data_IF_346966402754
#
_entry.id   IF_346966402754
#
_cell.length_a   1.000
_cell.length_b   1.000
_cell.length_c   1.000
_cell.angle_alpha   90.00
_cell.angle_beta   90.00
_cell.angle_gamma   90.00
#
_symmetry.space_group_name_H-M   'P 1'
#
loop_
_entity.id
_entity.type
_entity.pdbx_description
1 polymer ?
#
# COMPACT_ATOMS: atom_id res chain seq x y z
N UNK A 1 31.37 39.92 -63.79
CA UNK A 1 32.95 39.99 -64.34
C UNK A 1 33.41 41.78 -63.14
N UNK A 2 34.48 41.05 -62.14
CA UNK A 2 35.39 42.14 -61.16
C UNK A 2 35.22 42.52 -60.44
N UNK A 3 35.16 42.27 -59.08
CA UNK A 3 36.57 42.57 -57.81
C UNK A 3 35.42 43.86 -56.73
N UNK A 4 35.80 43.15 -55.49
CA UNK A 4 35.55 44.43 -54.61
C UNK A 4 36.70 45.08 -54.32
N UNK A 5 37.25 45.95 -53.16
CA UNK A 5 37.31 45.75 -51.67
C UNK A 5 37.17 46.41 -50.78
N UNK A 6 37.01 45.85 -49.46
CA UNK A 6 37.84 46.09 -48.39
C UNK A 6 36.86 48.16 -47.91
N UNK A 7 36.74 47.97 -46.43
CA UNK A 7 36.97 47.54 -45.16
C UNK A 7 36.08 48.56 -44.53
N UNK A 8 35.49 48.18 -43.26
CA UNK A 8 35.65 48.54 -41.51
C UNK A 8 34.62 47.74 -40.60
N UNK A 9 35.48 47.02 -40.16
CA UNK A 9 35.33 46.33 -38.78
C UNK A 9 34.84 47.25 -37.87
N UNK A 10 33.21 46.73 -37.71
CA UNK A 10 32.81 47.18 -36.47
C UNK A 10 33.12 46.28 -35.25
N UNK A 11 33.51 46.98 -33.99
CA UNK A 11 34.21 46.07 -32.52
C UNK A 11 32.34 45.82 -32.23
N UNK A 12 32.11 44.46 -32.00
CA UNK A 12 30.93 44.67 -31.25
C UNK A 12 31.23 44.48 -29.84
N UNK A 13 30.14 44.89 -28.79
CA UNK A 13 30.63 45.18 -27.40
C UNK A 13 30.29 43.24 -26.93
N UNK A 14 31.11 43.31 -25.54
CA UNK A 14 30.82 41.75 -25.07
C UNK A 14 29.82 42.09 -24.34
N UNK A 15 28.39 41.51 -24.67
CA UNK A 15 27.47 41.11 -23.81
C UNK A 15 27.72 40.28 -22.53
N UNK A 16 27.91 40.75 -21.24
CA UNK A 16 27.98 40.02 -20.12
C UNK A 16 26.73 39.37 -20.16
N UNK A 17 27.17 37.85 -19.87
CA UNK A 17 25.53 37.28 -19.49
C UNK A 17 25.64 37.32 -17.94
N UNK A 18 24.81 38.03 -17.47
CA UNK A 18 24.53 37.10 -15.69
C UNK A 18 23.97 36.33 -15.66
N UNK A 19 25.11 35.36 -14.98
CA UNK A 19 24.87 34.16 -14.77
C UNK A 19 23.86 34.16 -13.40
N UNK A 20 22.53 34.30 -13.15
CA UNK A 20 22.00 34.54 -12.38
C UNK A 20 21.63 32.80 -12.66
N UNK A 21 22.55 32.27 -11.17
CA UNK A 21 22.71 30.50 -10.59
C UNK A 21 20.61 30.51 -10.18
N UNK A 22 20.06 30.54 -11.31
CA UNK A 22 18.55 29.83 -10.69
C UNK A 22 18.64 29.35 -9.27
N UNK A 23 18.21 29.78 -7.72
CA UNK A 23 18.12 29.23 -7.08
C UNK A 23 16.98 27.78 -6.86
N UNK A 24 18.12 26.57 -6.89
CA UNK A 24 17.00 25.23 -7.76
C UNK A 24 15.81 24.91 -6.05
N UNK A 25 14.74 25.64 -6.01
CA UNK A 25 13.63 25.16 -5.18
C UNK A 25 13.56 23.91 -5.19
N UNK A 26 13.08 23.86 -3.71
CA UNK A 26 12.80 22.16 -3.16
C UNK A 26 11.40 21.59 -3.44
N UNK A 27 11.35 20.94 -4.47
CA UNK A 27 9.61 20.30 -4.71
C UNK A 27 8.94 19.93 -3.45
N UNK A 28 7.65 19.65 -3.26
CA UNK A 28 7.01 18.90 -2.60
C UNK A 28 7.77 16.79 -2.83
N UNK A 29 7.49 16.66 -4.41
CA UNK A 29 8.38 15.54 -4.72
C UNK A 29 9.40 15.12 -4.26
N UNK A 30 10.71 15.96 -4.49
CA UNK A 30 12.25 16.18 -3.83
C UNK A 30 11.95 15.74 -2.21
N UNK A 31 11.19 16.45 -1.36
CA UNK A 31 10.47 16.26 0.08
C UNK A 31 10.35 14.82 0.59
N UNK A 32 9.18 14.42 -0.73
CA UNK A 32 8.79 13.02 -0.37
C UNK A 32 9.48 11.86 -0.30
N UNK A 33 10.65 12.86 -1.13
CA UNK A 33 11.56 11.56 -1.86
C UNK A 33 12.52 11.12 -0.57
N UNK A 34 13.01 12.26 0.03
CA UNK A 34 13.77 11.96 1.19
C UNK A 34 13.33 11.19 2.28
N UNK A 35 11.71 11.31 2.58
CA UNK A 35 10.91 11.07 3.50
C UNK A 35 11.24 9.39 2.92
N UNK A 36 10.45 9.19 2.18
CA UNK A 36 10.52 7.67 1.46
C UNK A 36 11.55 6.90 2.06
N UNK A 37 13.10 7.42 1.26
CA UNK A 37 13.96 6.74 1.84
C UNK A 37 14.62 6.60 3.03
N UNK A 38 14.43 7.85 3.95
CA UNK A 38 15.28 7.92 5.29
C UNK A 38 13.94 6.83 6.37
N UNK A 39 12.58 6.81 6.00
CA UNK A 39 11.65 6.03 6.48
C UNK A 39 11.48 5.13 6.44
N UNK A 40 12.23 4.64 5.57
CA UNK A 40 12.37 2.65 4.74
C UNK A 40 13.15 2.01 5.97
N UNK A 41 13.84 2.99 6.07
CA UNK A 41 15.08 2.42 6.69
C UNK A 41 15.24 2.41 8.13
N UNK A 42 14.34 2.96 8.75
CA UNK A 42 14.39 3.72 10.33
C UNK A 42 13.48 2.61 11.16
N UNK A 43 12.31 2.24 11.14
CA UNK A 43 11.94 1.25 11.58
C UNK A 43 11.30 0.09 10.78
N UNK A 44 12.21 -1.46 10.80
CA UNK A 44 11.44 -2.71 10.36
C UNK A 44 10.04 -3.40 11.36
N UNK A 45 9.25 -2.77 11.90
CA UNK A 45 8.44 -2.68 12.95
C UNK A 45 7.30 -3.37 11.48
N UNK A 46 7.25 -3.49 10.57
CA UNK A 46 6.06 -4.03 10.45
C UNK A 46 5.21 -5.07 10.26
N UNK A 47 5.94 -5.90 11.13
CA UNK A 47 5.52 -7.02 12.00
C UNK A 47 3.80 -7.70 12.29
N UNK A 48 3.24 -6.23 12.99
CA UNK A 48 1.74 -6.53 13.69
C UNK A 48 0.40 -6.14 13.00
N UNK A 49 0.74 -5.88 11.96
CA UNK A 49 -0.72 -4.93 11.26
C UNK A 49 -1.55 -6.35 11.04
N UNK A 50 -1.43 -7.53 11.28
CA UNK A 50 -2.33 -8.77 11.29
C UNK A 50 -3.01 -8.48 12.63
N UNK A 51 -2.31 -8.69 13.44
CA UNK A 51 -3.19 -8.73 14.92
C UNK A 51 -3.69 -7.49 15.19
N UNK A 52 -3.27 -6.44 14.99
CA UNK A 52 -4.01 -5.51 15.29
C UNK A 52 -5.00 -5.17 14.42
N UNK A 53 -5.44 -5.78 12.90
CA UNK A 53 -6.59 -5.64 12.24
C UNK A 53 -7.25 -6.67 12.83
N UNK A 54 -6.90 -7.21 13.30
CA UNK A 54 -8.31 -8.98 13.87
C UNK A 54 -9.13 -8.20 14.48
N UNK A 55 -8.11 -7.16 15.68
CA UNK A 55 -9.01 -6.28 16.89
C UNK A 55 -10.15 -5.16 16.06
N UNK A 56 -9.29 -5.01 15.32
CA UNK A 56 -9.74 -3.44 14.40
C UNK A 56 -11.39 -4.15 13.83
N UNK A 57 -11.52 -5.41 13.34
CA UNK A 57 -12.90 -6.08 12.91
C UNK A 57 -13.36 -6.73 13.93
N UNK A 58 -12.89 -6.96 14.75
CA UNK A 58 -14.20 -7.43 16.02
C UNK A 58 -14.69 -5.95 16.54
N UNK A 59 -14.32 -5.30 16.56
CA UNK A 59 -14.61 -3.41 16.81
C UNK A 59 -15.79 -3.10 15.61
N UNK A 60 -15.34 -3.42 14.51
CA UNK A 60 -15.74 -3.19 12.70
C UNK A 60 -16.30 -3.72 12.35
N UNK A 61 -16.76 -4.72 12.21
CA UNK A 61 -17.76 -5.74 11.38
C UNK A 61 -17.66 -5.55 9.92
N UNK A 62 -18.09 -4.01 9.97
CA UNK A 62 -18.83 -3.44 7.99
C UNK A 62 -17.29 -2.86 7.45
N UNK A 63 -15.86 -3.10 8.12
CA UNK A 63 -15.03 -3.04 8.05
C UNK A 63 -14.42 -4.12 7.44
N UNK A 64 -14.57 -4.98 7.61
CA UNK A 64 -13.86 -6.43 7.40
C UNK A 64 -14.58 -7.25 6.46
N UNK A 65 -16.20 -6.42 5.63
CA UNK A 65 -16.86 -6.64 4.72
C UNK A 65 -16.12 -5.54 3.40
N UNK A 66 -15.81 -4.53 3.82
CA UNK A 66 -15.48 -3.46 2.59
C UNK A 66 -14.07 -4.02 2.72
N UNK A 67 -12.86 -4.22 3.13
CA UNK A 67 -11.73 -4.55 3.16
C UNK A 67 -11.75 -5.76 1.97
N UNK A 68 -12.14 -6.47 2.36
CA UNK A 68 -12.81 -8.00 1.43
C UNK A 68 -12.65 -7.66 0.35
N UNK A 69 -14.18 -7.29 0.22
CA UNK A 69 -14.50 -6.71 -1.30
C UNK A 69 -14.16 -5.69 -1.73
N UNK A 70 -12.92 -5.06 -1.50
CA UNK A 70 -11.81 -4.15 -2.07
C UNK A 70 -10.71 -4.87 -2.69
N UNK A 71 -11.10 -6.27 -2.52
CA UNK A 71 -9.90 -7.43 -2.99
C UNK A 71 -10.50 -7.55 -3.90
N UNK A 72 -11.88 -7.66 -4.29
CA UNK A 72 -12.12 -8.17 -5.41
C UNK A 72 -12.42 -6.90 -6.73
N UNK A 73 -11.98 -6.05 -6.44
CA UNK A 73 -11.83 -4.52 -7.05
C UNK A 73 -10.55 -4.98 -7.63
N UNK A 74 -9.61 -5.74 -7.48
CA UNK A 74 -8.07 -5.72 -7.97
C UNK A 74 -8.27 -6.39 -8.98
N UNK A 75 -8.14 -6.63 -10.44
CA UNK A 75 -8.13 -6.89 -11.71
C UNK A 75 -6.74 -7.31 -11.77
N UNK A 76 -6.39 -5.97 -12.38
CA UNK A 76 -4.91 -5.90 -13.02
C UNK A 76 -3.30 -6.50 -12.18
N UNK A 77 -2.67 -5.81 -12.46
CA UNK A 77 -1.46 -6.37 -11.95
C UNK A 77 -1.29 -6.23 -10.69
N UNK A 78 0.10 -6.24 -10.29
CA UNK A 78 0.60 -5.48 -8.61
C UNK A 78 0.55 -4.45 -8.03
N UNK A 79 0.25 -3.79 -8.98
CA UNK A 79 0.24 -1.95 -8.32
C UNK A 79 -1.46 -1.33 -9.23
N UNK A 80 -2.37 -2.45 -8.78
CA UNK A 80 -3.56 -2.16 -9.10
C UNK A 80 -4.17 -2.41 -7.59
N UNK A 81 -4.66 -1.40 -6.86
CA UNK A 81 -5.45 -0.78 -5.89
C UNK A 81 -6.48 -0.29 -6.00
N UNK A 82 -7.08 -0.37 -4.90
CA UNK A 82 -8.66 0.08 -4.87
C UNK A 82 -9.13 0.37 -3.50
N UNK A 83 -10.28 1.46 -3.21
CA UNK A 83 -11.00 1.54 -2.49
C UNK A 83 -12.74 1.53 -2.53
N UNK A 84 -13.26 1.17 -1.49
CA UNK A 84 -14.68 0.60 -1.56
C UNK A 84 -15.36 1.32 -0.46
N UNK A 85 -16.44 2.09 -0.68
CA UNK A 85 -17.63 2.46 1.03
C UNK A 85 -18.94 1.98 0.11
N UNK A 86 -20.29 1.66 1.07
CA UNK A 86 -20.78 1.06 1.09
C UNK A 86 -21.62 2.30 1.70
N UNK A 87 -22.74 3.25 1.53
CA UNK A 87 -23.89 4.49 1.75
C UNK A 87 -24.68 3.58 2.27
N UNK A 88 -26.29 3.91 3.04
CA UNK A 88 -27.44 3.07 3.03
C UNK A 88 -28.22 3.94 3.67
N UNK A 89 -29.19 4.51 2.20
CA UNK A 89 -30.21 4.96 2.81
C UNK A 89 -31.85 4.00 2.85
N UNK A 90 -32.34 4.43 3.59
CA UNK A 90 -33.61 3.96 3.51
C UNK A 90 -34.48 3.14 2.78
N UNK A 91 -34.08 3.61 1.39
CA UNK A 91 -34.67 3.12 0.59
C UNK A 91 -33.76 2.77 -0.72
N UNK A 92 -32.22 2.84 0.14
CA UNK A 92 -31.32 3.04 -1.63
C UNK A 92 -30.24 2.61 -0.46
N UNK A 93 -29.33 1.43 -1.36
CA UNK A 93 -28.05 1.39 -1.34
C UNK A 93 -26.95 2.06 -2.08
N UNK A 94 -26.03 2.30 -1.82
CA UNK A 94 -25.43 2.68 -2.90
C UNK A 94 -23.91 2.71 -2.58
N UNK A 95 -23.25 1.91 -3.41
CA UNK A 95 -21.79 1.22 -3.64
C UNK A 95 -20.64 2.13 -4.45
N UNK A 96 -19.44 2.79 -3.68
CA UNK A 96 -19.24 4.15 -4.05
C UNK A 96 -17.54 3.25 -4.17
N UNK A 97 -16.88 2.88 -5.18
CA UNK A 97 -15.81 2.45 -5.25
C UNK A 97 -14.89 3.12 -6.26
N UNK A 98 -13.03 3.76 -6.15
CA UNK A 98 -12.50 4.11 -6.79
C UNK A 98 -11.00 2.84 -7.10
N UNK A 99 -10.59 2.81 -8.08
CA UNK A 99 -9.41 2.26 -8.64
C UNK A 99 -8.07 3.13 -8.85
N UNK A 100 -6.72 3.25 -8.90
CA UNK A 100 -5.63 3.65 -8.82
C UNK A 100 -6.15 4.40 -10.83
N UNK A 101 -6.51 3.51 -11.18
CA UNK A 101 -6.59 4.05 -12.58
C UNK A 101 -7.98 3.69 -13.16
N UNK A 102 -8.46 4.32 -13.42
CA UNK A 102 -9.82 4.53 -14.21
C UNK A 102 -10.04 2.81 -15.04
N UNK A 103 -11.13 2.42 -14.43
CA UNK A 103 -11.31 0.77 -14.84
C UNK A 103 -11.99 1.16 -16.46
N UNK A 104 -11.75 0.09 -17.16
CA UNK A 104 -12.28 0.10 -18.90
C UNK A 104 -13.82 -0.71 -18.28
N UNK A 105 -14.41 -0.55 -19.64
CA UNK A 105 -15.69 -1.42 -20.03
C UNK A 105 -15.63 -2.70 -19.43
N UNK A 106 -14.65 -3.57 -19.31
CA UNK A 106 -15.04 -4.91 -19.07
C UNK A 106 -14.56 -5.21 -17.47
N UNK A 107 -13.92 -4.29 -16.74
CA UNK A 107 -13.72 -3.64 -15.56
C UNK A 107 -15.07 -3.84 -14.83
N UNK A 108 -15.95 -2.93 -15.08
CA UNK A 108 -16.96 -2.33 -14.55
C UNK A 108 -18.00 -3.09 -15.15
N UNK A 109 -17.96 -3.98 -15.96
CA UNK A 109 -18.89 -5.03 -16.17
C UNK A 109 -18.62 -6.25 -14.99
N UNK A 110 -17.69 -6.49 -14.88
CA UNK A 110 -17.07 -7.57 -13.60
C UNK A 110 -17.54 -7.12 -12.44
N UNK A 111 -17.47 -5.68 -12.06
CA UNK A 111 -17.64 -5.09 -10.65
C UNK A 111 -19.02 -5.48 -10.51
N UNK A 112 -20.05 -4.59 -11.66
CA UNK A 112 -21.02 -4.62 -11.42
C UNK A 112 -21.76 -6.33 -11.26
N UNK A 113 -21.46 -6.73 -11.68
CA UNK A 113 -22.13 -7.99 -11.74
C UNK A 113 -21.51 -9.21 -11.18
N UNK A 114 -20.60 -8.85 -10.13
CA UNK A 114 -19.91 -9.49 -9.11
C UNK A 114 -20.70 -8.89 -7.47
N UNK A 115 -21.59 -7.43 -7.54
CA UNK A 115 -21.96 -6.96 -6.70
C UNK A 115 -23.34 -7.23 -7.00
N UNK A 116 -23.64 -7.15 -8.18
CA UNK A 116 -25.08 -7.42 -8.43
C UNK A 116 -25.67 -8.54 -7.95
N UNK A 117 -25.20 -9.59 -8.29
CA UNK A 117 -25.31 -10.96 -8.60
C UNK A 117 -25.43 -11.14 -6.68
N UNK A 118 -23.88 -10.89 -5.95
CA UNK A 118 -24.33 -10.71 -4.49
C UNK A 118 -25.37 -10.17 -4.09
N UNK A 119 -25.93 -9.05 -4.33
CA UNK A 119 -27.35 -8.49 -3.62
C UNK A 119 -28.34 -9.10 -4.12
N UNK A 120 -28.65 -10.27 -4.77
CA UNK A 120 -29.31 -11.09 -5.92
C UNK A 120 -29.60 -12.33 -4.92
N UNK A 121 -28.51 -12.99 -4.21
CA UNK A 121 -29.20 -13.87 -3.43
C UNK A 121 -29.88 -13.59 -1.94
N UNK A 122 -31.10 -14.38 -1.69
CA UNK A 122 -31.68 -14.60 -0.91
C UNK A 122 -31.47 -15.82 0.21
N UNK A 123 -31.78 -16.92 -0.59
CA UNK A 123 -31.80 -18.16 0.62
C UNK A 123 -30.41 -19.08 0.28
N UNK A 124 -30.61 -19.72 1.06
CA UNK A 124 -29.05 -20.29 1.35
C UNK A 124 -28.42 -21.49 0.00
N UNK A 125 -29.23 -22.05 -0.45
CA UNK A 125 -29.36 -22.61 -2.02
C UNK A 125 -29.03 -21.84 -2.77
N UNK A 126 -29.11 -20.27 -3.05
CA UNK A 126 -28.87 -19.22 -4.34
C UNK A 126 -27.94 -18.75 -3.41
N UNK A 127 -27.59 -18.64 -2.40
CA UNK A 127 -26.09 -18.13 -1.81
C UNK A 127 -24.91 -19.09 -2.08
N UNK A 128 -24.97 -20.32 -1.82
CA UNK A 128 -24.02 -21.62 -2.34
C UNK A 128 -23.83 -21.33 -4.01
N UNK A 129 -24.94 -20.92 -5.13
CA UNK A 129 -24.71 -21.13 -6.34
C UNK A 129 -23.95 -19.99 -6.61
N UNK A 130 -24.58 -18.69 -5.75
CA UNK A 130 -23.87 -17.44 -5.93
C UNK A 130 -22.02 -17.33 -5.87
N UNK A 131 -21.98 -18.19 -4.39
CA UNK A 131 -20.79 -18.09 -4.42
C UNK A 131 -19.53 -18.77 -5.37
N UNK A 132 -20.36 -19.66 -5.84
CA UNK A 132 -19.57 -20.48 -6.84
C UNK A 132 -19.67 -19.48 -8.23
N UNK A 133 -20.56 -18.81 -9.25
CA UNK A 133 -20.72 -18.07 -10.07
C UNK A 133 -19.55 -16.68 -9.49
N UNK A 134 -19.60 -16.03 -8.68
CA UNK A 134 -18.43 -15.12 -8.23
C UNK A 134 -17.28 -15.90 -8.37
N UNK A 135 -17.08 -16.84 -7.62
CA UNK A 135 -15.66 -17.37 -7.42
C UNK A 135 -14.85 -17.65 -9.24
N UNK A 136 -15.74 -18.06 -9.89
CA UNK A 136 -16.05 -17.73 -11.27
C UNK A 136 -15.25 -17.05 -12.04
N UNK A 137 -16.64 -15.93 -11.99
CA UNK A 137 -15.93 -14.25 -12.30
C UNK A 137 -14.96 -13.95 -11.81
N UNK A 138 -14.22 -14.01 -10.17
CA UNK A 138 -12.75 -13.76 -9.53
C UNK A 138 -11.98 -14.39 -10.35
N UNK A 139 -12.46 -15.62 -10.52
CA UNK A 139 -10.88 -16.43 -10.86
C UNK A 139 -10.39 -15.95 -12.60
N UNK A 140 -11.31 -15.68 -13.82
CA UNK A 140 -11.49 -15.09 -14.82
C UNK A 140 -10.88 -13.31 -15.09
N UNK A 141 -10.85 -12.69 -14.19
CA UNK A 141 -10.77 -11.39 -14.13
C UNK A 141 -9.98 -10.81 -13.14
N UNK A 142 -9.42 -11.85 -12.12
CA UNK A 142 -8.19 -11.37 -11.36
C UNK A 142 -6.72 -12.62 -11.81
N UNK A 143 -7.04 -13.76 -12.50
CA UNK A 143 -5.75 -14.86 -12.87
C UNK A 143 -4.40 -14.50 -12.61
N UNK A 144 -4.15 -13.00 -13.32
CA UNK A 144 -2.54 -12.46 -12.62
C UNK A 144 -2.22 -12.47 -11.41
N UNK A 145 -3.33 -11.62 -10.46
CA UNK A 145 -2.99 -11.79 -9.45
C UNK A 145 -2.85 -13.15 -8.41
N UNK A 146 -3.66 -13.76 -8.77
CA UNK A 146 -3.99 -15.03 -8.64
C UNK A 146 -2.61 -16.13 -8.44
N UNK A 147 -2.56 -15.93 -9.93
CA UNK A 147 -0.95 -16.49 -10.05
C UNK A 147 0.22 -16.06 -9.37
N UNK A 148 0.56 -14.81 -9.28
CA UNK A 148 1.55 -13.60 -8.45
C UNK A 148 1.66 -14.38 -7.23
N UNK A 149 0.10 -14.65 -6.55
CA UNK A 149 0.19 -14.95 -5.22
C UNK A 149 0.24 -16.70 -4.87
N UNK A 150 -0.07 -17.32 -5.75
CA UNK A 150 0.28 -18.73 -5.96
C UNK A 150 2.02 -18.77 -6.41
N UNK A 151 2.71 -17.80 -7.05
CA UNK A 151 3.94 -17.81 -7.66
C UNK A 151 4.87 -17.37 -6.50
N UNK A 152 4.63 -16.49 -5.14
CA UNK A 152 4.83 -15.97 -3.71
C UNK A 152 4.68 -17.34 -3.06
N UNK A 153 3.55 -18.05 -2.95
CA UNK A 153 3.41 -19.21 -2.06
C UNK A 153 4.80 -20.08 -2.10
N UNK A 154 4.89 -20.43 -3.56
CA UNK A 154 5.79 -21.76 -4.15
C UNK A 154 7.29 -20.90 -4.05
N UNK A 155 7.51 -19.78 -4.40
CA UNK A 155 8.46 -19.09 -4.31
C UNK A 155 8.89 -19.27 -2.00
N UNK A 156 8.30 -19.16 -1.76
CA UNK A 156 8.27 -19.49 -0.18
C UNK A 156 8.52 -21.11 0.30
N UNK A 157 7.95 -22.01 0.05
CA UNK A 157 8.36 -23.42 -0.27
C UNK A 157 9.53 -23.56 -0.56
N UNK A 158 9.93 -23.72 -1.79
CA UNK A 158 11.23 -23.68 -2.36
C UNK A 158 12.37 -23.08 -1.50
N UNK A 159 12.26 -21.83 -1.06
CA UNK A 159 13.42 -21.74 0.38
C UNK A 159 13.05 -22.47 1.44
N UNK A 160 11.76 -22.65 2.32
CA UNK A 160 11.99 -23.72 2.97
C UNK A 160 12.59 -24.78 3.11
N UNK A 161 11.81 -25.83 1.69
CA UNK A 161 12.57 -27.04 1.62
C UNK A 161 14.21 -27.32 1.06
N UNK A 162 14.93 -26.12 0.39
CA UNK A 162 15.77 -26.05 0.46
C UNK A 162 16.98 -25.81 2.13
N UNK A 163 16.49 -25.39 3.00
CA UNK A 163 16.46 -25.01 4.38
C UNK A 163 16.28 -26.15 5.35
N UNK A 164 15.94 -27.00 5.56
CA UNK A 164 15.47 -27.75 6.21
C UNK A 164 15.03 -29.23 5.51
N UNK A 165 15.00 -29.77 4.47
CA UNK A 165 14.82 -30.79 3.51
C UNK A 165 13.56 -31.58 3.72
N UNK A 166 12.65 -30.72 4.15
CA UNK A 166 10.95 -31.22 3.84
C UNK A 166 10.10 -29.60 4.31
N UNK A 167 9.04 -29.18 3.77
CA UNK A 167 8.35 -28.47 4.43
C UNK A 167 8.39 -28.64 6.22
N UNK A 168 8.56 -27.60 7.00
CA UNK A 168 9.18 -27.57 8.60
C UNK A 168 7.38 -27.53 8.79
N UNK A 169 6.67 -28.66 8.84
CA UNK A 169 5.32 -28.56 9.69
C UNK A 169 5.86 -29.29 11.15
N UNK A 170 5.81 -28.61 12.11
CA UNK A 170 6.29 -28.39 13.53
C UNK A 170 5.27 -29.48 14.33
N UNK A 171 5.85 -29.91 14.58
CA UNK A 171 4.83 -31.04 15.77
C UNK A 171 4.71 -29.97 17.00
N UNK A 172 3.01 -30.29 16.84
CA UNK A 172 2.27 -29.68 18.11
C UNK A 172 1.56 -30.32 18.98
N UNK A 173 1.65 -29.95 20.23
CA UNK A 173 0.56 -30.77 20.79
C UNK A 173 -0.83 -30.58 20.41
N UNK A 174 -0.98 -29.81 19.79
CA UNK A 174 -2.51 -29.39 19.24
C UNK A 174 -2.78 -30.01 17.81
N UNK A 175 -2.01 -30.87 17.63
CA UNK A 175 -1.91 -31.19 16.10
C UNK A 175 -3.25 -32.27 15.28
N UNK A 176 -3.70 -32.72 16.40
CA UNK A 176 -5.11 -33.57 16.54
C UNK A 176 -6.28 -32.54 16.44
N UNK A 177 -6.08 -31.31 17.27
CA UNK A 177 -7.49 -30.02 16.78
C UNK A 177 -7.20 -29.55 16.20
N UNK A 178 -6.58 -29.45 15.67
CA UNK A 178 -5.73 -28.73 13.66
C UNK A 178 -6.48 -29.68 13.16
N UNK A 179 -6.03 -30.42 12.90
CA UNK A 179 -6.63 -31.68 12.12
C UNK A 179 -8.12 -31.88 12.31
N UNK A 180 -8.83 -31.92 13.10
CA UNK A 180 -10.10 -31.97 13.14
C UNK A 180 -10.65 -30.97 12.64
N UNK A 181 -10.05 -29.64 12.93
CA UNK A 181 -10.76 -28.61 12.31
C UNK A 181 -10.48 -28.51 11.20
N UNK A 182 -9.61 -28.93 10.15
CA UNK A 182 -9.64 -28.72 9.15
C UNK A 182 -10.36 -29.47 7.97
N UNK A 183 -10.64 -30.68 8.68
CA UNK A 183 -11.41 -31.62 8.18
C UNK A 183 -13.33 -31.13 8.23
N UNK A 184 -13.14 -30.12 8.99
CA UNK A 184 -14.98 -29.21 9.22
C UNK A 184 -14.88 -28.40 7.83
N UNK A 185 -13.40 -28.07 7.53
CA UNK A 185 -13.64 -27.22 6.22
C UNK A 185 -13.39 -27.69 4.90
N UNK A 186 -12.85 -29.34 4.53
CA UNK A 186 -12.06 -29.84 3.62
C UNK A 186 -12.95 -31.04 3.27
N UNK A 187 -14.07 -31.15 2.42
CA UNK A 187 -14.56 -32.57 1.72
C UNK A 187 -13.78 -33.41 2.01
N UNK A 188 -14.19 -34.68 2.33
CA UNK A 188 -13.39 -36.12 3.06
C UNK A 188 -12.27 -36.46 1.64
N UNK A 189 -13.14 -36.47 0.59
CA UNK A 189 -12.38 -37.09 -0.68
C UNK A 189 -10.76 -36.05 -1.33
N UNK A 190 -10.97 -34.77 -0.58
CA UNK A 190 -9.82 -34.23 -0.79
C UNK A 190 -8.56 -34.13 0.49
N UNK A 191 -9.55 -34.65 1.88
CA UNK A 191 -8.74 -35.20 2.93
C UNK A 191 -9.54 -36.47 3.24
N UNK A 192 -8.42 -37.43 3.06
CA UNK A 192 -9.21 -38.44 3.48
C UNK A 192 -8.56 -39.45 5.10
N UNK A 193 -9.80 -39.51 5.70
CA UNK A 193 -9.68 -39.72 7.02
C UNK A 193 -8.63 -40.48 7.47
N UNK A 194 -7.76 -41.57 6.78
CA UNK A 194 -6.53 -42.45 7.13
C UNK A 194 -5.24 -41.51 6.77
N UNK A 195 -5.24 -40.37 5.70
CA UNK A 195 -4.52 -39.21 5.63
C UNK A 195 -4.12 -37.91 6.86
N UNK A 196 -2.80 -38.11 7.08
CA UNK A 196 -2.30 -37.34 8.33
C UNK A 196 -2.13 -36.00 7.87
N UNK A 197 -2.28 -34.62 8.76
CA UNK A 197 -2.45 -33.06 8.43
C UNK A 197 -1.39 -33.40 7.45
N UNK A 198 0.11 -33.99 8.24
CA UNK A 198 1.55 -33.40 7.44
C UNK A 198 1.53 -33.82 6.32
N UNK A 199 1.20 -34.84 5.80
CA UNK A 199 0.68 -36.01 4.45
C UNK A 199 0.18 -34.80 3.40
N UNK A 200 -0.97 -34.55 4.02
CA UNK A 200 -2.28 -33.23 3.14
C UNK A 200 -1.36 -32.48 3.02
N UNK A 201 -0.84 -31.67 3.94
CA UNK A 201 -0.18 -30.12 4.23
C UNK A 201 0.76 -30.49 2.87
N UNK A 202 1.70 -31.65 3.09
CA UNK A 202 2.77 -31.90 1.77
C UNK A 202 2.14 -32.25 0.26
N UNK A 203 1.11 -32.74 0.37
CA UNK A 203 0.35 -32.78 -0.93
C UNK A 203 0.00 -32.05 -1.54
N UNK A 204 -1.00 -31.08 -0.69
CA UNK A 204 -1.31 -29.69 -1.21
C UNK A 204 -0.22 -28.67 -1.41
N UNK A 205 0.91 -28.83 -0.56
CA UNK A 205 2.45 -27.72 -1.31
C UNK A 205 2.91 -28.35 -2.41
N UNK A 206 2.85 -29.78 -2.55
CA UNK A 206 3.75 -29.74 -3.56
C UNK A 206 2.29 -29.78 -5.20
N UNK A 207 1.68 -30.06 -5.03
CA UNK A 207 0.23 -29.85 -6.24
C UNK A 207 0.09 -28.21 -6.34
N UNK A 208 0.40 -27.24 -5.57
CA UNK A 208 0.87 -25.75 -5.94
C UNK A 208 1.88 -25.51 -6.18
N UNK A 209 3.11 -26.17 -5.95
CA UNK A 209 4.32 -26.24 -6.95
C UNK A 209 3.87 -26.38 -7.91
N UNK A 210 3.74 -27.49 -8.33
CA UNK A 210 3.10 -28.85 -9.72
C UNK A 210 2.85 -27.68 -10.53
N UNK A 211 1.36 -26.49 -10.24
CA UNK A 211 0.42 -26.45 -10.91
C UNK A 211 0.96 -24.42 -11.80
N UNK A 212 2.38 -23.60 -10.58
CA UNK A 212 2.56 -22.38 -11.02
C UNK A 212 2.87 -22.46 -12.63
N UNK A 213 2.57 -21.51 -13.08
CA UNK A 213 2.49 -21.30 -14.66
C UNK A 213 1.85 -22.17 -15.89
N UNK A 214 0.95 -23.24 -15.08
CA UNK A 214 0.24 -24.01 -15.82
C UNK A 214 -0.84 -23.22 -16.46
N UNK A 215 -1.31 -23.60 -17.66
CA UNK A 215 -2.77 -23.14 -18.34
C UNK A 215 -3.66 -23.58 -17.59
N UNK A 216 -3.99 -24.97 -17.22
CA UNK A 216 -4.94 -25.61 -16.46
C UNK A 216 -5.35 -25.83 -15.09
N UNK A 217 -5.10 -24.74 -14.73
CA UNK A 217 -4.49 -24.46 -13.06
C UNK A 217 -6.27 -24.52 -12.14
N UNK A 218 -6.56 -25.57 -11.70
CA UNK A 218 -7.61 -25.49 -11.08
C UNK A 218 -7.74 -24.34 -9.87
N UNK A 219 -7.29 -22.81 -10.20
CA UNK A 219 -7.72 -22.04 -9.12
C UNK A 219 -9.02 -21.94 -7.80
N UNK A 220 -10.11 -22.73 -8.18
CA UNK A 220 -11.28 -22.66 -7.89
C UNK A 220 -10.78 -23.38 -6.42
N UNK A 221 -10.28 -24.45 -6.78
CA UNK A 221 -9.63 -25.75 -5.63
C UNK A 221 -8.89 -25.02 -4.16
N UNK A 222 -7.70 -24.63 -5.27
CA UNK A 222 -6.90 -23.89 -4.66
C UNK A 222 -6.68 -22.86 -4.03
N UNK A 223 -7.76 -22.02 -3.93
CA UNK A 223 -8.47 -20.50 -3.19
C UNK A 223 -9.00 -21.29 -2.31
N UNK A 224 -9.83 -22.16 -2.54
CA UNK A 224 -10.90 -23.20 -1.39
C UNK A 224 -10.28 -23.40 -0.27
N UNK A 225 -8.82 -24.39 -0.52
CA UNK A 225 -8.01 -25.07 -0.15
C UNK A 225 -7.23 -24.19 0.89
N UNK A 226 -6.91 -22.92 0.42
CA UNK A 226 -6.00 -21.56 0.68
C UNK A 226 -6.87 -21.27 1.92
N UNK A 227 -8.06 -21.11 1.58
CA UNK A 227 -9.05 -20.60 2.75
C UNK A 227 -9.39 -21.25 3.94
N UNK A 228 -9.72 -22.60 3.58
CA UNK A 228 -9.70 -23.52 5.23
C UNK A 228 -8.59 -24.27 5.63
N UNK A 229 -7.57 -23.92 5.14
CA UNK A 229 -5.92 -23.84 5.66
C UNK A 229 -5.83 -22.71 6.79
N UNK A 230 -5.96 -21.58 6.17
CA UNK A 230 -6.29 -19.96 6.50
C UNK A 230 -7.61 -19.87 7.85
N UNK A 231 -8.28 -20.41 7.82
CA UNK A 231 -9.29 -20.54 9.32
C UNK A 231 -9.42 -21.09 9.53
N UNK A 232 -8.59 -22.41 9.41
CA UNK A 232 -7.57 -23.57 10.77
C UNK A 232 -7.56 -22.56 12.07
N UNK A 233 -8.31 -22.93 13.28
CA UNK A 233 -7.45 -22.48 14.53
C UNK A 233 -6.25 -23.34 14.51
N UNK A 234 -5.46 -22.84 15.10
CA UNK A 234 -3.82 -22.85 15.90
C UNK A 234 -3.00 -23.46 14.68
N UNK A 235 -3.50 -22.82 13.29
CA UNK A 235 -2.79 -23.63 12.00
C UNK A 235 -1.12 -22.92 11.81
N UNK A 236 -1.12 -21.70 12.56
CA UNK A 236 -0.09 -20.89 12.71
C UNK A 236 0.91 -21.75 13.71
N UNK A 237 0.52 -22.48 14.53
CA UNK A 237 1.57 -22.96 15.30
C UNK A 237 2.27 -24.48 14.52
N UNK A 238 2.24 -24.84 13.66
CA UNK A 238 2.28 -25.76 12.66
C UNK A 238 2.92 -25.69 11.19
N UNK A 239 2.68 -24.25 10.88
CA UNK A 239 3.68 -23.44 9.33
C UNK A 239 4.54 -22.17 9.73
N UNK A 240 4.98 -22.43 8.90
CA UNK A 240 5.72 -21.11 9.09
C UNK A 240 4.74 -19.79 8.49
N UNK A 241 4.86 -18.74 9.29
CA UNK A 241 4.37 -17.69 9.31
C UNK A 241 4.29 -16.86 8.27
N UNK A 242 5.56 -16.65 7.40
CA UNK A 242 5.56 -15.79 6.03
C UNK A 242 4.75 -17.06 5.09
N UNK A 243 4.65 -18.22 4.90
CA UNK A 243 4.23 -19.21 4.43
C UNK A 243 2.40 -19.23 4.35
N UNK A 244 2.48 -18.84 5.55
CA UNK A 244 0.88 -18.87 6.47
C UNK A 244 0.20 -17.54 5.61
N UNK A 245 0.76 -16.60 6.12
CA UNK A 245 0.69 -15.19 5.48
C UNK A 245 0.29 -15.24 3.93
N UNK A 246 1.00 -15.89 2.96
CA UNK A 246 0.87 -15.49 1.76
C UNK A 246 -0.24 -17.07 1.34
N UNK A 247 -0.22 -18.17 2.00
CA UNK A 247 -1.73 -18.90 1.69
C UNK A 247 -3.01 -18.06 2.15
N UNK A 248 -2.92 -17.65 3.44
CA UNK A 248 -3.95 -16.04 3.49
C UNK A 248 -4.23 -15.24 2.45
N UNK A 249 -3.35 -14.67 2.33
CA UNK A 249 -3.62 -13.76 0.83
C UNK A 249 -4.38 -14.49 -0.22
N UNK A 250 -3.81 -15.83 -0.65
CA UNK A 250 -4.93 -16.78 -1.57
C UNK A 250 -6.20 -17.12 -1.21
N UNK A 251 -6.25 -17.44 -0.17
CA UNK A 251 -7.22 -17.63 0.55
C UNK A 251 -8.44 -16.58 1.09
N UNK A 252 -8.20 -15.30 0.88
CA UNK A 252 -8.95 -14.00 1.39
C UNK A 252 -9.68 -13.57 -0.08
N UNK A 253 -10.00 -14.58 -0.88
CA UNK A 253 -10.11 -14.31 -2.50
C UNK A 253 -12.01 -14.63 -1.68
N UNK A 254 -11.77 -16.77 -1.13
CA UNK A 254 -13.08 -17.07 -0.74
C UNK A 254 -13.54 -16.30 0.52
N UNK A 255 -13.04 -15.92 1.03
CA UNK A 255 -13.39 -15.41 2.91
C UNK A 255 -14.45 -13.93 1.93
N UNK A 256 -13.35 -13.10 0.97
CA UNK A 256 -14.12 -12.39 0.62
C UNK A 256 -15.56 -12.21 0.15
N UNK A 257 -15.66 -13.36 -1.02
CA UNK A 257 -16.91 -13.80 -1.84
C UNK A 257 -17.63 -14.53 -0.16
N UNK A 258 -17.37 -15.44 0.72
CA UNK A 258 -18.34 -15.68 1.73
C UNK A 258 -18.80 -14.33 2.26
N UNK A 259 -18.03 -13.69 2.61
CA UNK A 259 -18.46 -12.25 3.70
C UNK A 259 -19.30 -10.95 2.40
N UNK A 260 -19.10 -11.38 1.61
CA UNK A 260 -20.11 -10.52 0.40
C UNK A 260 -20.96 -11.54 0.05
N UNK A 261 -21.43 -12.46 0.00
CA UNK A 261 -22.33 -12.91 -0.35
C UNK A 261 -23.52 -13.07 1.34
N UNK A 262 -23.01 -13.20 2.37
CA UNK A 262 -23.68 -13.36 3.98
C UNK A 262 -23.62 -12.23 4.01
N UNK A 263 -23.24 -10.80 4.05
CA UNK A 263 -23.41 -9.69 4.31
C UNK A 263 -24.20 -8.43 3.48
N UNK A 264 -24.32 -8.62 2.17
CA UNK A 264 -24.28 -7.68 1.23
C UNK A 264 -26.05 -8.45 1.29
N UNK A 265 -25.95 -9.87 1.20
CA UNK A 265 -27.67 -10.18 0.85
C UNK A 265 -28.61 -10.28 2.06
N UNK A 266 -28.50 -9.30 3.46
CA UNK A 266 -28.67 -9.10 4.45
C UNK A 266 -29.00 -7.75 4.56
N UNK A 267 -28.52 -6.92 3.31
CA UNK A 267 -28.42 -5.48 3.36
C UNK A 267 -29.74 -5.13 2.51
N UNK A 268 -30.62 -5.87 1.61
CA UNK A 268 -32.07 -5.86 1.19
C UNK A 268 -33.14 -6.28 2.31
N UNK A 269 -33.24 -4.82 3.15
CA UNK A 269 -34.46 -5.09 3.75
C UNK A 269 -35.72 -5.86 3.22
N UNK A 270 -37.09 -6.10 4.09
CA UNK A 270 -38.29 -6.21 2.94
C UNK A 270 -38.80 -6.05 2.06
N UNK A 271 -38.25 -4.09 1.91
CA UNK A 271 -38.62 -3.45 0.84
C UNK A 271 -37.71 -3.54 -0.73
N UNK A 272 -37.99 -3.39 -1.71
CA UNK A 272 -37.34 -3.33 -2.85
C UNK A 272 -36.69 -1.87 -2.87
N UNK A 273 -34.94 -1.92 -2.16
CA UNK A 273 -33.95 -1.51 -1.92
C UNK A 273 -33.74 -0.99 -3.53
N UNK A 274 -33.67 0.41 -4.18
CA UNK A 274 -32.55 0.97 -4.97
C UNK A 274 -30.81 0.90 -4.75
N UNK A 275 -30.34 -0.32 -5.64
CA UNK A 275 -28.72 -0.12 -5.17
C UNK A 275 -27.84 0.46 -6.63
N UNK A 276 -27.65 1.29 -6.40
CA UNK A 276 -26.53 2.08 -7.09
C UNK A 276 -25.01 1.93 -6.73
N UNK A 277 -24.25 1.33 -8.00
CA UNK A 277 -23.09 0.77 -7.89
C UNK A 277 -22.03 1.92 -8.56
N UNK A 278 -21.25 2.76 -8.19
CA UNK A 278 -20.99 4.68 -8.71
C UNK A 278 -19.17 4.21 -8.94
N UNK A 279 -18.84 4.10 -10.28
CA UNK A 279 -16.82 4.25 -10.36
C UNK A 279 -17.08 5.57 -9.62
N UNK A 280 -16.54 6.29 -9.26
CA UNK A 280 -15.17 7.58 -8.40
C UNK A 280 -13.87 7.33 -9.10
N UNK A 281 -13.70 7.91 -10.35
CA UNK A 281 -12.55 8.48 -10.91
C UNK A 281 -12.11 8.93 -9.71
N UNK A 282 -10.42 8.33 -9.68
CA UNK A 282 -9.15 8.85 -9.51
C UNK A 282 -8.70 9.97 -10.27
N UNK A 283 -8.27 10.76 -9.64
CA UNK A 283 -7.32 11.76 -10.68
C UNK A 283 -6.33 10.66 -11.58
N UNK A 284 -5.89 11.52 -12.25
CA UNK A 284 -4.47 11.37 -13.13
C UNK A 284 -3.27 11.22 -12.97
N UNK A 285 -2.93 10.27 -13.38
CA UNK A 285 -1.48 9.85 -12.81
C UNK A 285 -0.80 10.71 -14.14
N UNK A 286 1.02 11.06 -13.68
CA UNK A 286 1.39 11.36 -14.31
C UNK A 286 2.98 11.30 -14.14
N UNK A 287 4.12 10.89 -15.02
CA UNK A 287 5.18 10.34 -15.03
C UNK A 287 6.03 12.09 -14.74
N UNK A 288 6.77 11.84 -13.02
CA UNK A 288 7.59 13.19 -12.84
C UNK A 288 9.02 12.34 -12.86
N UNK A 289 10.09 13.48 -13.26
CA UNK A 289 11.41 13.29 -13.27
C UNK A 289 11.94 13.77 -12.12
N UNK A 290 12.14 13.09 -11.19
CA UNK A 290 12.95 13.85 -9.86
C UNK A 290 14.62 14.07 -10.41
N UNK A 291 15.35 15.62 -10.56
CA UNK A 291 16.28 15.62 -11.25
C UNK A 291 17.66 15.60 -10.07
N UNK A 292 16.63 15.50 -8.49
CA UNK A 292 17.89 16.24 -7.36
C UNK A 292 18.10 14.86 -6.59
N UNK A 293 19.62 14.61 -6.14
CA UNK A 293 19.80 13.75 -5.79
C UNK A 293 18.86 13.92 -3.62
N UNK A 294 18.73 12.89 -3.08
CA UNK A 294 18.75 12.76 -1.51
C UNK A 294 19.52 14.22 -0.80
N UNK A 295 20.39 14.24 -1.28
CA UNK A 295 21.73 14.98 -0.57
C UNK A 295 21.77 16.51 -1.00
N UNK A 296 21.85 16.35 -2.44
CA UNK A 296 22.11 18.02 -3.06
C UNK A 296 20.46 18.60 -2.23
N UNK A 297 19.20 17.48 -2.32
CA UNK A 297 17.91 18.35 -1.53
C UNK A 297 18.00 19.07 -0.19
N UNK A 298 18.86 17.99 0.63
CA UNK A 298 19.25 18.28 2.11
C UNK A 298 19.83 19.00 2.14
N UNK A 299 20.95 19.45 1.60
CA UNK A 299 21.94 20.71 1.49
C UNK A 299 21.00 21.71 0.74
N UNK A 300 20.56 22.18 -0.08
CA UNK A 300 19.49 23.20 -0.17
C UNK A 300 18.48 23.66 1.11
N UNK A 301 18.36 22.34 1.83
CA UNK A 301 17.66 22.23 2.75
C UNK A 301 18.45 23.00 4.12
N UNK A 302 19.27 22.92 3.69
CA UNK A 302 20.55 23.52 5.40
C UNK A 302 20.46 24.73 4.70
N UNK A 303 21.20 25.28 2.93
CA UNK A 303 21.37 26.38 2.59
C UNK A 303 20.15 27.60 3.14
N UNK A 304 18.71 26.73 2.72
CA UNK A 304 17.98 28.03 3.83
C UNK A 304 17.60 28.54 5.03
N UNK A 305 18.20 27.25 5.73
CA UNK A 305 17.91 27.49 6.98
C UNK A 305 19.41 28.15 7.66
N UNK A 306 20.35 28.60 6.42
CA UNK A 306 21.52 29.50 7.47
C UNK A 306 22.43 27.66 8.26
N UNK A 307 22.42 27.27 8.21
CA UNK A 307 23.63 25.97 8.50
C UNK A 307 24.02 25.43 7.43
N UNK A 308 24.09 25.82 6.16
CA UNK A 308 25.25 24.80 5.44
C UNK A 308 26.64 24.40 5.71
N UNK A 309 27.50 25.32 6.65
CA UNK A 309 28.38 24.74 7.34
C UNK A 309 28.82 23.79 8.25
N UNK A 310 27.32 23.16 8.75
CA UNK A 310 27.47 21.99 9.44
C UNK A 310 26.79 21.03 8.82
N UNK A 311 26.67 21.12 7.97
CA UNK A 311 26.37 19.63 6.87
C UNK A 311 26.96 19.11 6.27
N UNK A 312 27.31 18.07 5.82
CA UNK A 312 28.30 17.24 4.89
C UNK A 312 27.89 15.84 4.52
N UNK A 313 28.18 15.86 3.32
CA UNK A 313 27.14 14.41 2.94
C UNK A 313 28.15 13.40 3.94
N UNK A 314 28.76 13.05 4.78
CA UNK A 314 29.05 12.25 5.41
C UNK A 314 28.39 12.41 7.07
N UNK A 315 27.68 13.06 7.15
CA UNK A 315 26.83 12.94 8.63
C UNK A 315 25.22 12.23 7.86
N UNK A 316 25.10 12.43 6.54
CA UNK A 316 23.71 11.92 6.32
C UNK A 316 24.08 10.19 5.97
N UNK A 317 25.18 10.24 5.60
CA UNK A 317 25.37 8.38 5.69
C UNK A 317 25.83 7.74 6.53
N UNK A 318 26.07 8.56 8.08
CA UNK A 318 26.18 8.06 9.36
C UNK A 318 25.03 8.03 10.05
N UNK A 319 24.05 8.87 9.58
CA UNK A 319 22.29 8.64 10.27
C UNK A 319 22.07 7.51 9.59
N UNK A 320 21.66 7.19 8.02
CA UNK A 320 21.20 6.32 6.96
C UNK A 320 22.05 5.55 6.63
N UNK A 321 23.38 4.52 7.24
CA UNK A 321 24.02 3.42 6.48
C UNK A 321 23.49 3.03 5.84
N UNK A 322 22.64 2.69 5.73
CA UNK A 322 21.54 1.37 4.87
C UNK A 322 21.25 2.35 3.65
N UNK A 323 21.53 3.31 3.55
CA UNK A 323 21.00 3.83 1.70
C UNK A 323 22.44 3.68 1.07
N UNK A 324 22.53 3.03 0.49
CA UNK A 324 24.09 2.16 -0.46
C UNK A 324 24.39 3.83 -0.97
N UNK A 325 25.78 4.00 -0.79
CA UNK A 325 26.11 4.96 -1.45
C UNK A 325 26.04 4.87 -2.98
N UNK A 326 25.37 5.84 -3.76
CA UNK A 326 24.89 6.19 -5.09
C UNK A 326 26.15 6.17 -5.63
N UNK A 327 27.65 6.35 -5.13
CA UNK A 327 29.08 5.84 -5.50
C UNK A 327 29.38 4.55 -6.07
N UNK A 328 28.89 3.55 -5.54
CA UNK A 328 28.90 1.89 -5.89
C UNK A 328 28.04 1.71 -6.65
N UNK A 329 27.08 1.90 -7.17
CA UNK A 329 26.23 2.05 -8.59
C UNK A 329 26.38 3.43 -9.28
N UNK A 330 27.54 3.10 -10.24
CA UNK A 330 28.04 4.29 -11.38
C UNK A 330 26.19 4.18 -12.76
N UNK A 331 25.40 3.65 -12.16
CA UNK A 331 24.23 3.90 -12.51
C UNK A 331 24.61 5.35 -12.88
N UNK A 332 24.91 5.82 -14.51
CA UNK A 332 25.27 7.27 -14.60
C UNK A 332 23.79 8.19 -13.91
N UNK A 333 24.31 9.35 -13.54
CA UNK A 333 23.32 10.71 -12.54
C UNK A 333 22.79 11.15 -13.74
N UNK A 334 22.78 11.07 -15.38
CA UNK A 334 22.17 11.20 -16.72
C UNK A 334 20.71 10.13 -16.46
N UNK A 335 20.40 9.45 -16.00
CA UNK A 335 19.40 8.84 -15.95
C UNK A 335 18.18 9.43 -14.70
N UNK A 336 17.66 10.03 -15.16
CA UNK A 336 16.21 11.17 -14.56
C UNK A 336 15.70 10.01 -14.09
N UNK A 337 15.09 9.92 -12.71
CA UNK A 337 14.65 8.81 -12.26
C UNK A 337 13.38 9.36 -12.32
N UNK A 338 12.85 8.29 -12.72
CA UNK A 338 11.19 8.34 -13.32
C UNK A 338 10.24 8.02 -12.70
N UNK A 339 9.28 8.73 -11.65
CA UNK A 339 8.36 8.29 -11.19
C UNK A 339 7.07 8.81 -11.17
N UNK A 340 6.30 7.99 -10.89
CA UNK A 340 4.27 8.11 -11.26
C UNK A 340 3.81 8.57 -9.94
N UNK A 341 3.48 9.95 -10.13
CA UNK A 341 2.74 10.57 -9.28
C UNK A 341 1.22 10.24 -9.23
N UNK A 342 0.56 9.91 -8.33
CA UNK A 342 -1.00 9.95 -8.33
C UNK A 342 -1.76 9.97 -6.50
N UNK A 343 -2.87 9.96 -6.76
CA UNK A 343 -3.93 10.11 -5.75
C UNK A 343 -3.86 8.30 -5.81
N UNK A 344 -3.86 8.53 -3.92
CA UNK A 344 -4.32 7.05 -3.71
C UNK A 344 -6.01 7.47 -3.48
N UNK A 345 -6.10 5.74 -3.77
CA UNK A 345 -7.86 5.65 -3.88
C UNK A 345 -8.47 6.17 -2.75
N UNK A 346 -8.13 5.96 -1.44
CA UNK A 346 -8.68 5.94 -0.26
C UNK A 346 -8.92 7.84 -0.05
N UNK A 347 -8.15 8.19 -0.30
CA UNK A 347 -7.91 10.57 -0.39
C UNK A 347 -9.40 10.22 -1.41
N UNK A 348 -9.11 9.75 -2.85
CA UNK A 348 -9.77 10.21 -3.77
C UNK A 348 -11.21 9.72 -3.26
N UNK A 349 -11.80 8.47 -2.94
CA UNK A 349 -12.77 8.41 -2.59
C UNK A 349 -13.29 9.26 -1.23
N UNK A 350 -12.57 9.30 -0.36
CA UNK A 350 -12.57 9.72 0.93
C UNK A 350 -13.33 11.02 0.80
N UNK A 351 -12.42 12.20 0.02
CA UNK A 351 -12.84 13.32 -0.45
C UNK A 351 -14.44 13.71 -0.93
N UNK A 352 -14.30 12.83 -2.45
CA UNK A 352 -15.77 12.60 -2.92
C UNK A 352 -17.02 12.44 -2.00
N UNK A 353 -16.96 11.37 -1.24
CA UNK A 353 -18.05 11.08 -0.53
C UNK A 353 -18.29 12.34 0.66
N UNK A 354 -17.11 12.38 1.18
CA UNK A 354 -17.50 13.73 1.80
C UNK A 354 -17.95 15.03 0.93
N UNK A 355 -17.36 15.59 -0.64
CA UNK A 355 -17.82 16.73 -1.19
C UNK A 355 -19.28 16.09 -1.59
N UNK A 356 -19.46 14.92 -1.87
CA UNK A 356 -21.39 14.55 -2.03
C UNK A 356 -22.42 14.49 -1.01
N UNK A 357 -21.70 14.43 0.29
CA UNK A 357 -22.89 14.31 1.55
C UNK A 357 -22.48 15.47 2.53
N UNK A 358 -21.70 15.97 2.66
CA UNK A 358 -21.58 17.37 3.61
C UNK A 358 -22.37 18.35 3.16
N UNK A 359 -22.67 18.70 1.79
CA UNK A 359 -24.12 20.05 1.72
C UNK A 359 -25.07 19.52 2.16
N UNK A 360 -25.29 17.97 2.03
CA UNK A 360 -26.61 17.80 2.46
C UNK A 360 -26.79 17.29 4.18
N UNK A 361 -25.51 17.01 4.77
CA UNK A 361 -25.46 16.60 6.03
C UNK A 361 -25.28 18.26 6.70
N UNK A 362 -24.82 19.08 5.99
CA UNK A 362 -24.39 20.59 7.03
C UNK A 362 -26.31 21.04 7.44
N UNK A 363 -27.19 20.85 6.01
CA UNK A 363 -28.20 21.45 6.11
C UNK A 363 -29.54 20.74 7.58
N UNK A 364 -28.56 19.48 7.85
CA UNK A 364 -29.60 18.77 8.64
C UNK A 364 -28.61 18.90 9.77
N UNK A 365 -27.37 19.35 9.89
CA UNK A 365 -26.33 19.02 11.24
C UNK A 365 -26.38 17.57 12.16
N UNK A 366 -26.22 17.02 10.57
CA UNK A 366 -26.12 15.16 10.90
C UNK A 366 -24.57 14.94 11.30
N UNK A 367 -24.46 14.34 12.09
CA UNK A 367 -23.05 13.51 11.84
C UNK A 367 -23.16 12.26 10.51
N UNK A 368 -21.68 12.87 10.05
CA UNK A 368 -21.60 11.64 8.78
C UNK A 368 -20.35 10.42 9.00
N UNK A 369 -21.04 9.71 8.77
CA UNK A 369 -19.61 8.64 8.77
C UNK A 369 -19.47 8.20 7.55
N UNK A 370 -18.32 8.03 7.05
CA UNK A 370 -17.84 7.32 6.37
C UNK A 370 -17.04 6.12 6.31
N UNK A 371 -16.61 5.24 5.67
CA UNK A 371 -16.30 3.71 6.29
C UNK A 371 -15.59 3.69 4.29
N UNK A 372 -14.26 3.29 4.44
CA UNK A 372 -13.24 3.14 3.17
C UNK A 372 -12.67 1.77 3.85
N UNK A 373 -13.08 0.61 2.87
CA UNK A 373 -12.31 -0.55 3.41
C UNK A 373 -11.45 -0.50 1.83
N UNK A 374 -10.14 -1.04 1.89
CA UNK A 374 -9.04 -0.81 1.37
C UNK A 374 -8.34 -1.80 0.60
N UNK A 375 -8.09 -2.29 -0.12
CA UNK A 375 -7.40 -3.43 -0.68
C UNK A 375 -6.20 -3.32 -0.04
N UNK A 376 -5.13 -2.45 0.29
CA UNK A 376 -4.33 -2.54 0.75
C UNK A 376 -4.32 -1.63 2.04
N UNK A 377 -3.32 -1.79 2.98
CA UNK A 377 -3.13 -0.48 4.12
C UNK A 377 -3.18 0.80 3.17
N UNK A 378 -3.22 2.10 3.97
CA UNK A 378 -3.42 3.48 3.26
C UNK A 378 -1.56 3.61 3.76
N UNK A 379 -1.20 4.37 2.74
CA UNK A 379 0.27 5.20 3.04
C UNK A 379 0.07 6.18 4.16
N UNK A 380 1.58 6.67 4.84
CA UNK A 380 1.46 7.68 5.94
C UNK A 380 1.22 9.11 5.72
N UNK A 381 1.25 9.55 4.27
CA UNK A 381 0.84 10.66 3.69
C UNK A 381 -1.41 10.31 3.51
N UNK A 382 -1.57 9.10 3.43
CA UNK A 382 -2.91 9.39 3.61
C UNK A 382 -3.68 9.15 4.49
N UNK A 383 -3.04 8.81 5.76
CA UNK A 383 -3.63 8.87 7.01
C UNK A 383 -3.35 10.27 7.49
N UNK A 384 -2.75 11.50 6.98
CA UNK A 384 -2.35 12.16 7.10
C UNK A 384 -3.35 13.16 6.26
N UNK A 385 -3.41 13.15 5.10
CA UNK A 385 -4.91 13.66 4.23
C UNK A 385 -5.90 13.80 4.80
N UNK A 386 -6.38 12.08 5.59
CA UNK A 386 -7.66 12.08 6.42
C UNK A 386 -7.91 12.59 7.27
N UNK A 387 -6.71 12.93 8.73
CA UNK A 387 -6.96 13.48 9.51
C UNK A 387 -7.11 14.75 9.17
N UNK A 388 -6.51 15.66 8.15
CA UNK A 388 -6.58 16.66 8.13
C UNK A 388 -8.38 17.05 7.27
N UNK A 389 -8.56 16.38 6.42
CA UNK A 389 -10.08 16.33 6.09
C UNK A 389 -11.10 16.55 7.10
N UNK A 390 -10.88 15.45 8.18
CA UNK A 390 -11.96 14.72 9.30
C UNK A 390 -11.54 16.48 10.32
N UNK A 391 -10.71 17.15 10.17
CA UNK A 391 -10.32 18.85 11.20
C UNK A 391 -11.32 19.60 10.46
N UNK A 392 -11.05 20.02 9.11
CA UNK A 392 -11.57 20.63 8.81
C UNK A 392 -13.13 20.81 8.35
N UNK A 393 -13.77 19.61 8.52
CA UNK A 393 -15.23 18.85 8.08
C UNK A 393 -15.86 18.33 9.80
N UNK A 394 -16.07 19.37 10.71
CA UNK A 394 -16.68 18.99 11.93
C UNK A 394 -17.82 18.26 11.47
N UNK A 395 -18.06 17.08 12.37
CA UNK A 395 -19.10 16.22 12.43
C UNK A 395 -18.96 14.97 11.24
N UNK A 396 -17.75 15.06 11.11
CA UNK A 396 -17.49 13.90 9.62
C UNK A 396 -16.86 13.29 10.72
N UNK A 397 -16.93 11.62 10.49
CA UNK A 397 -15.85 10.65 11.26
C UNK A 397 -15.21 9.95 9.91
N UNK A 398 -14.28 9.52 9.53
CA UNK A 398 -13.98 9.07 8.05
C UNK A 398 -12.84 7.97 9.04
N UNK A 399 -13.46 6.31 8.23
CA UNK A 399 -13.07 5.29 8.84
C UNK A 399 -12.05 4.25 7.93
N UNK A 400 -11.02 4.65 8.04
CA UNK A 400 -10.18 3.78 7.20
C UNK A 400 -9.73 2.18 8.02
N UNK A 401 -9.50 1.37 7.93
CA UNK A 401 -9.22 0.02 8.76
C UNK A 401 -7.45 0.23 9.22
N UNK A 402 -6.81 0.00 8.17
CA UNK A 402 -5.38 0.03 8.17
C UNK A 402 -4.56 0.74 7.26
N UNK A 403 -3.41 2.04 8.33
CA UNK A 403 -2.36 2.45 7.64
C UNK A 403 -0.90 1.84 7.74
N UNK A 404 -0.09 1.94 6.98
CA UNK A 404 1.25 0.97 7.12
C UNK A 404 2.24 3.04 6.87
N UNK A 405 2.94 2.92 7.66
CA UNK A 405 3.98 4.30 8.22
C UNK A 405 4.63 4.71 6.46
N UNK A 406 4.42 3.74 5.36
CA UNK A 406 5.57 4.11 4.36
C UNK A 406 4.79 5.46 3.85
N UNK A 407 6.09 6.00 3.23
CA UNK A 407 5.55 7.22 2.34
C UNK A 407 6.13 6.79 0.93
N UNK A 408 5.22 7.07 -0.16
CA UNK A 408 5.43 6.78 -1.57
C UNK A 408 6.03 8.21 -2.01
N UNK A 409 7.36 8.26 -2.65
CA UNK A 409 7.39 9.24 -2.98
C UNK A 409 6.68 9.81 -4.43
N UNK A 410 6.04 8.78 -5.12
CA UNK A 410 4.90 9.69 -6.19
C UNK A 410 3.29 9.89 -5.19
N UNK A 411 3.60 10.17 -4.05
CA UNK A 411 2.37 10.80 -3.48
C UNK A 411 2.16 12.07 -4.09
N UNK A 412 0.60 12.15 -4.04
CA UNK A 412 -0.08 13.37 -4.23
C UNK A 412 -1.38 14.35 -3.23
N UNK A 413 -1.81 14.91 -2.94
CA UNK A 413 -2.76 15.86 -2.39
C UNK A 413 -3.84 15.96 -3.67
N UNK A 414 -4.81 15.07 -3.21
CA UNK A 414 -6.32 15.26 -4.63
C UNK A 414 -6.63 17.12 -5.00
N UNK A 415 -6.49 16.69 -6.20
CA UNK A 415 -6.12 18.41 -6.85
C UNK A 415 -7.40 19.11 -6.24
N UNK A 416 -8.74 18.27 -6.06
CA UNK A 416 -9.98 19.07 -5.87
C UNK A 416 -10.06 19.19 -4.23
N UNK A 417 -8.82 19.33 -3.03
CA UNK A 417 -8.82 19.49 -1.39
C UNK A 417 -8.85 20.95 -1.55
N UNK A 418 -9.07 21.43 -0.38
CA UNK A 418 -9.35 22.91 -0.25
C UNK A 418 -7.70 23.51 0.32
N UNK A 419 -7.77 25.06 -0.18
CA UNK A 419 -6.26 25.16 0.07
C UNK A 419 -5.63 24.99 1.40
N UNK A 420 -6.63 25.40 2.41
CA UNK A 420 -6.20 25.20 3.59
C UNK A 420 -5.53 23.59 4.03
N UNK A 421 -6.09 22.45 3.32
CA UNK A 421 -6.25 20.96 3.30
C UNK A 421 -4.66 21.20 2.55
N UNK A 422 -3.92 21.53 1.57
CA UNK A 422 -2.92 21.45 0.31
C UNK A 422 -1.81 22.23 1.51
N UNK A 423 -2.24 23.01 2.25
CA UNK A 423 -1.32 24.01 2.87
C UNK A 423 -0.93 23.16 3.98
N UNK A 424 -1.72 23.10 4.76
CA UNK A 424 -1.67 22.29 6.15
C UNK A 424 -0.70 20.79 5.34
N UNK A 425 -1.01 20.20 4.64
CA UNK A 425 0.18 18.84 4.07
C UNK A 425 0.94 19.22 3.97
N UNK A 426 1.52 19.93 3.17
CA UNK A 426 2.38 20.46 2.51
C UNK A 426 3.53 21.07 3.75
N UNK A 427 2.85 21.63 4.92
CA UNK A 427 3.46 21.86 5.95
C UNK A 427 4.12 20.92 6.59
N UNK A 428 2.94 19.31 6.81
CA UNK A 428 3.46 18.49 7.33
C UNK A 428 4.38 17.73 7.35
N UNK A 429 4.42 17.39 5.45
CA UNK A 429 5.73 17.18 4.82
C UNK A 429 6.65 17.63 5.21
N UNK A 430 7.09 18.92 5.10
CA UNK A 430 7.99 19.69 5.26
C UNK A 430 8.70 19.79 7.27
N UNK A 431 7.91 19.67 8.09
CA UNK A 431 8.04 19.21 9.24
C UNK A 431 8.27 18.18 9.63
N UNK A 432 8.37 16.95 8.58
CA UNK A 432 8.88 15.60 8.55
C UNK A 432 10.17 15.73 8.14
N UNK A 433 10.67 16.28 7.34
CA UNK A 433 11.75 16.65 6.54
C UNK A 433 12.79 17.33 7.28
N UNK A 434 12.36 18.31 8.46
CA UNK A 434 12.98 19.02 9.19
C UNK A 434 13.17 18.41 10.72
N UNK A 435 12.67 17.11 10.99
CA UNK A 435 12.88 16.08 11.81
C UNK A 435 13.56 15.17 11.27
N UNK A 436 13.86 14.62 10.23
CA UNK A 436 15.12 14.04 9.23
C UNK A 436 16.49 14.52 9.66
N UNK A 437 16.33 16.42 8.80
CA UNK A 437 17.25 16.84 9.19
C UNK A 437 18.04 17.16 10.48
N UNK A 438 17.03 18.13 11.71
CA UNK A 438 17.44 17.73 12.90
C UNK A 438 18.13 16.20 13.42
N UNK A 439 17.77 15.49 13.06
CA UNK A 439 18.62 14.15 13.20
C UNK A 439 19.74 13.72 12.97
N UNK A 440 20.11 14.64 11.77
CA UNK A 440 21.40 14.57 10.88
C UNK A 440 22.05 15.32 11.65
N UNK A 441 21.73 16.85 11.97
CA UNK A 441 22.37 17.40 12.80
C UNK A 441 23.15 17.05 14.23
N UNK A 442 21.83 16.74 14.92
CA UNK A 442 22.16 16.01 16.34
C UNK A 442 23.44 14.73 16.29
N UNK A 443 23.11 14.35 15.47
CA UNK A 443 24.28 12.63 15.31
C UNK A 443 25.48 13.79 15.42
N UNK A 444 25.70 14.57 14.34
CA UNK A 444 26.73 15.83 13.98
C UNK A 444 28.06 16.41 15.23
N UNK A 445 26.63 16.78 16.17
CA UNK A 445 27.25 17.49 17.45
C UNK A 445 27.46 16.14 18.26
N UNK A 446 26.71 15.35 18.86
CA UNK A 446 27.56 13.79 19.48
C UNK A 446 28.63 13.44 18.96
N UNK A 447 29.02 13.02 17.89
CA UNK A 447 30.47 12.90 17.13
C UNK A 447 31.52 14.66 17.20
N UNK A 448 31.25 16.04 17.17
CA UNK A 448 32.39 16.58 17.60
C UNK A 448 32.85 16.88 18.68
N UNK A 449 31.54 16.49 19.73
CA UNK A 449 32.11 15.71 21.47
C UNK A 449 32.73 14.96 21.64
N UNK A 450 32.63 13.67 20.90
CA UNK A 450 33.45 12.77 21.25
C UNK A 450 34.97 12.64 20.52
N UNK A 451 34.88 13.31 19.39
CA UNK A 451 36.34 13.95 18.58
C UNK A 451 37.15 15.12 19.42
N UNK A 452 36.28 15.54 20.55
CA UNK A 452 36.97 17.20 21.48
C UNK A 452 37.38 15.66 22.25
N UNK A 453 36.59 15.03 23.43
CA UNK A 453 37.05 14.19 24.18
C UNK A 453 38.18 13.06 23.73
N UNK A 454 38.25 12.50 22.76
CA UNK A 454 39.36 11.52 22.18
C UNK A 454 40.38 12.69 22.01
N UNK A 455 40.41 13.60 21.45
CA UNK A 455 41.54 14.44 21.33
C UNK A 455 42.24 14.90 22.68
N UNK A 456 41.38 15.71 23.65
CA UNK A 456 41.68 15.43 24.99
C UNK A 456 42.75 14.33 26.04
N UNK A 457 41.61 13.07 25.25
CA UNK A 457 42.29 12.20 25.91
C UNK A 457 43.75 11.22 25.72
N UNK A 458 43.99 11.46 23.82
CA UNK A 458 45.46 11.55 23.52
C UNK A 458 46.35 12.63 23.75
N UNK A 459 46.00 13.77 24.30
CA UNK A 459 46.37 15.18 24.50
C UNK A 459 47.25 14.47 25.67
N UNK A 460 46.40 14.20 26.89
CA UNK A 460 47.29 13.80 28.16
C UNK A 460 48.04 12.81 27.93
N UNK A 461 47.99 11.47 27.19
CA UNK A 461 49.18 10.46 26.88
C UNK A 461 49.68 10.68 26.44
N UNK A 462 50.12 12.24 25.62
CA UNK A 462 51.09 12.13 24.77
C UNK A 462 52.18 13.59 25.33
N UNK A 463 51.52 14.27 26.39
CA UNK A 463 52.22 15.23 27.15
C UNK A 463 53.05 15.06 28.51
N UNK A 464 53.08 13.92 28.53
CA UNK A 464 53.54 13.09 29.58
C UNK A 464 55.00 12.28 29.05
N UNK A 465 55.64 13.37 28.70
CA UNK A 465 57.07 12.49 28.55
C UNK A 465 58.21 13.94 28.52
#
# INVERSE_FOLDING_TARGET
>A
MYQSPMMSQSTSPIADKPSISAQQTITFNDQLNILSITHHHGDHKQRNYHAAAHQFYYRNPDMRLLDLVSLLLITRGPHDVGAISLIRHPQKISIYYTKKEPCNQQEREYIDRVLKRALASRDEKTKAACRTDILHNVIQNCTLKINRRLTKICHRLGHLNRAVGHYRIVSSPYIMDIETSLRKFIPGYYFPKEETIKQFLTRIFDGMRADVGKPDVNFGTLIRLSWAISATPNIDLILDEVLLYRIRKLGDYELAIRILVAEVSDLKGPKKHCTTIEEVLSLESFSISLSVSPEQILKTWAKDRNVESVFTQDHFRLVFPQMKSSTESSVNLTEKQMIVSSVHCECALALYLLKKYWCINNQKKRYLKIQLGVSKPGCLMCRRFIDVLMVESPGVAIIVTSFNDKIPVGWKVPNASSTLVKNTIHNQVSNLVDTVFERVLSTCCELKQNDFVSASVISERYSGR
#
